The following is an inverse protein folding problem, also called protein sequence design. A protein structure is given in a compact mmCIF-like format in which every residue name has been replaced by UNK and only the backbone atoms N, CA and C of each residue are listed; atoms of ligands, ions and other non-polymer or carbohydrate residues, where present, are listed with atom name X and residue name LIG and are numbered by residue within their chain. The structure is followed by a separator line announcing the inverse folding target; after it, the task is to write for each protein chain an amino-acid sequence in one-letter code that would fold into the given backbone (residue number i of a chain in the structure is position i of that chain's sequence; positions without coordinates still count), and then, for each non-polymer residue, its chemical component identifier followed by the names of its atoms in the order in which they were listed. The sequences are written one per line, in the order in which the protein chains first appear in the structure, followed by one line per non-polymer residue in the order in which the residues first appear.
data_IF_264771795511
#
_entry.id   IF_264771795511
#
_cell.length_a   1.000
_cell.length_b   1.000
_cell.length_c   1.000
_cell.angle_alpha   90.00
_cell.angle_beta   90.00
_cell.angle_gamma   90.00
#
_symmetry.space_group_name_H-M   'P 1'
#
loop_
_entity.id
_entity.type
_entity.pdbx_description
1 polymer ?
#
# COMPACT_ATOMS: atom_id res chain seq x y z
N UNK A 1 23.09 -5.28 -39.43
CA UNK A 1 23.98 -6.13 -38.61
C UNK A 1 23.70 -6.52 -37.17
N UNK A 2 22.78 -5.09 -35.89
CA UNK A 2 22.35 -5.47 -35.02
C UNK A 2 20.46 -6.12 -35.17
N UNK A 3 19.98 -5.77 -36.04
CA UNK A 3 19.02 -5.53 -36.43
C UNK A 3 18.86 -6.99 -37.36
N UNK A 4 19.90 -7.37 -37.72
CA UNK A 4 20.07 -9.22 -38.22
C UNK A 4 19.56 -10.28 -37.28
N UNK A 5 20.53 -9.80 -36.59
CA UNK A 5 20.74 -10.31 -35.15
C UNK A 5 19.65 -10.86 -34.06
N UNK A 6 18.64 -9.54 -34.03
CA UNK A 6 17.37 -9.73 -33.42
C UNK A 6 16.53 -10.49 -34.44
N UNK A 7 16.45 -10.49 -35.73
CA UNK A 7 15.08 -11.25 -36.72
C UNK A 7 16.03 -12.52 -36.47
N UNK A 8 16.89 -13.23 -36.57
CA UNK A 8 17.66 -14.24 -36.01
C UNK A 8 17.02 -15.13 -34.93
N UNK A 9 17.38 -14.71 -33.77
CA UNK A 9 17.29 -15.01 -32.26
C UNK A 9 15.28 -15.25 -32.17
N UNK A 10 14.58 -14.09 -33.15
CA UNK A 10 13.37 -14.54 -33.24
C UNK A 10 13.02 -15.61 -33.44
N UNK A 11 13.26 -16.23 -34.88
CA UNK A 11 12.84 -16.87 -35.31
C UNK A 11 13.43 -18.30 -34.76
N UNK A 12 14.98 -18.08 -34.17
CA UNK A 12 15.09 -19.69 -33.43
C UNK A 12 14.04 -20.02 -31.96
N UNK A 13 13.81 -18.58 -31.51
CA UNK A 13 12.59 -18.94 -30.26
C UNK A 13 11.55 -19.66 -30.49
N UNK A 14 11.03 -19.54 -31.72
CA UNK A 14 9.56 -19.89 -32.35
C UNK A 14 9.84 -21.37 -32.88
N UNK A 15 10.78 -22.23 -32.81
CA UNK A 15 11.06 -23.74 -33.49
C UNK A 15 11.38 -24.81 -32.19
N UNK A 16 11.34 -24.59 -30.94
CA UNK A 16 11.51 -24.87 -29.63
C UNK A 16 10.70 -24.93 -28.68
N UNK A 17 9.25 -24.62 -28.70
CA UNK A 17 8.68 -24.17 -27.45
C UNK A 17 8.76 -24.62 -26.20
N UNK A 18 8.76 -25.81 -26.02
CA UNK A 18 8.63 -26.39 -24.73
C UNK A 18 9.42 -25.86 -23.60
N UNK A 19 10.94 -26.31 -24.50
CA UNK A 19 12.28 -26.04 -23.44
C UNK A 19 12.66 -24.67 -23.07
N UNK A 20 11.89 -23.73 -23.90
CA UNK A 20 12.47 -22.00 -24.03
C UNK A 20 11.36 -22.12 -23.06
N UNK A 21 9.92 -22.59 -23.36
CA UNK A 21 8.78 -21.70 -21.91
C UNK A 21 9.22 -22.41 -20.64
N UNK A 22 9.68 -23.65 -20.53
CA UNK A 22 10.30 -24.32 -19.09
C UNK A 22 11.44 -23.44 -18.41
N UNK A 23 12.00 -22.56 -19.29
CA UNK A 23 13.66 -21.58 -19.19
C UNK A 23 12.97 -20.42 -18.74
N UNK A 24 12.01 -19.93 -19.58
CA UNK A 24 11.06 -18.53 -18.69
C UNK A 24 10.58 -18.25 -17.82
N UNK A 25 10.48 -19.60 -17.48
CA UNK A 25 8.89 -19.24 -16.47
C UNK A 25 9.88 -18.96 -14.92
N UNK A 26 10.93 -19.30 -14.70
CA UNK A 26 11.76 -18.95 -13.45
C UNK A 26 11.98 -17.13 -13.76
N UNK A 27 12.01 -16.39 -14.46
CA UNK A 27 12.34 -15.27 -15.15
C UNK A 27 10.81 -14.33 -14.68
N UNK A 28 10.16 -14.98 -15.77
CA UNK A 28 8.43 -14.20 -15.50
C UNK A 28 8.09 -14.38 -14.19
N UNK A 29 8.08 -15.29 -13.66
CA UNK A 29 7.63 -15.65 -12.27
C UNK A 29 8.10 -14.67 -11.23
N UNK A 30 9.75 -14.73 -11.38
CA UNK A 30 10.27 -13.42 -10.84
C UNK A 30 10.27 -12.05 -10.93
N UNK A 31 10.02 -11.84 -11.99
CA UNK A 31 10.17 -10.60 -12.95
C UNK A 31 8.12 -9.97 -12.33
N UNK A 32 7.10 -11.08 -12.07
CA UNK A 32 6.25 -10.51 -11.97
C UNK A 32 5.76 -10.02 -10.96
N UNK A 33 6.12 -11.30 -9.82
CA UNK A 33 6.32 -10.66 -8.33
C UNK A 33 7.20 -9.49 -8.08
N UNK A 34 8.22 -9.31 -8.53
CA UNK A 34 8.51 -8.17 -8.46
C UNK A 34 7.93 -7.12 -9.10
N UNK A 35 7.25 -6.72 -10.67
CA UNK A 35 6.52 -5.62 -11.03
C UNK A 35 5.32 -5.36 -10.29
N UNK A 36 4.62 -6.96 -9.80
CA UNK A 36 3.71 -6.31 -9.09
C UNK A 36 3.72 -5.69 -7.75
N UNK A 37 4.56 -6.04 -7.14
CA UNK A 37 4.74 -6.13 -5.64
C UNK A 37 5.30 -4.43 -5.69
N UNK A 38 5.97 -3.53 -6.47
CA UNK A 38 6.65 -2.35 -6.22
C UNK A 38 5.71 -1.19 -7.20
N UNK A 39 4.45 -1.90 -7.84
CA UNK A 39 3.56 -1.12 -8.72
C UNK A 39 2.23 -1.35 -7.74
N UNK A 40 2.49 -2.24 -6.50
CA UNK A 40 1.40 -1.79 -5.71
C UNK A 40 1.78 -1.15 -4.42
N UNK A 41 3.47 -0.91 -4.16
CA UNK A 41 4.15 -0.76 -3.25
C UNK A 41 3.95 1.31 -3.54
N UNK A 42 4.19 1.78 -4.61
CA UNK A 42 4.30 2.87 -5.48
C UNK A 42 2.61 3.46 -5.20
N UNK A 43 1.97 2.83 -5.95
CA UNK A 43 0.40 3.29 -5.24
C UNK A 43 -0.07 3.14 -3.97
N UNK A 44 0.47 2.63 -3.13
CA UNK A 44 0.05 2.83 -1.37
C UNK A 44 0.52 4.05 -0.98
N UNK A 45 2.00 4.39 -1.53
CA UNK A 45 2.66 5.55 -0.80
C UNK A 45 1.93 6.66 -1.73
N UNK A 46 1.76 6.33 -2.71
CA UNK A 46 1.10 7.68 -3.28
C UNK A 46 -0.40 7.84 -2.93
N UNK A 47 -1.30 6.76 -2.22
CA UNK A 47 -2.41 6.72 -1.88
C UNK A 47 -2.17 7.68 -0.62
N UNK A 48 -0.95 6.70 0.24
CA UNK A 48 -0.61 7.86 1.75
C UNK A 48 0.05 9.10 1.53
N UNK A 49 0.42 9.43 0.69
CA UNK A 49 0.59 10.98 0.64
C UNK A 49 0.14 11.95 0.24
N UNK A 50 -0.93 11.27 -0.67
CA UNK A 50 -2.12 11.71 -0.85
C UNK A 50 -2.94 11.90 0.29
N UNK A 51 -3.45 10.99 0.76
CA UNK A 51 -3.78 11.25 2.82
C UNK A 51 -2.68 12.50 3.59
N UNK A 52 -1.82 12.22 3.49
CA UNK A 52 -1.20 13.33 4.13
C UNK A 52 -1.11 14.24 3.73
N UNK A 53 -1.35 14.65 2.42
CA UNK A 53 -1.35 16.66 1.98
C UNK A 53 -3.02 16.91 2.03
N UNK A 54 -4.15 15.86 2.12
CA UNK A 54 -5.54 16.10 2.55
C UNK A 54 -5.67 16.58 4.34
N UNK A 55 -4.49 15.31 5.24
CA UNK A 55 -4.70 15.72 6.82
C UNK A 55 -3.84 16.71 7.18
N UNK A 56 -2.77 17.13 6.56
CA UNK A 56 -1.98 17.81 6.73
C UNK A 56 -0.60 17.88 7.51
N UNK A 57 0.61 18.21 7.40
CA UNK A 57 1.54 17.28 8.22
C UNK A 57 1.96 17.67 9.66
N UNK A 58 1.04 19.03 10.04
CA UNK A 58 1.21 19.38 11.11
C UNK A 58 0.19 19.10 12.16
N UNK A 59 -0.48 18.17 11.84
CA UNK A 59 -1.21 17.05 13.32
C UNK A 59 -0.77 16.04 14.13
N UNK A 60 -1.02 16.01 15.33
CA UNK A 60 -0.62 15.11 16.16
C UNK A 60 -2.18 14.56 16.62
N UNK A 61 -1.63 12.98 16.81
CA UNK A 61 -3.07 12.40 17.03
C UNK A 61 -2.40 11.55 18.57
N UNK A 62 -3.57 11.90 19.67
CA UNK A 62 -3.35 11.48 21.39
C UNK A 62 -4.40 10.52 21.01
N UNK A 63 -4.11 9.73 21.96
CA UNK A 63 -4.72 8.41 22.17
C UNK A 63 -4.36 7.74 23.49
N UNK A 64 -5.53 7.00 24.73
CA UNK A 64 -4.81 5.90 25.14
C UNK A 64 -4.48 4.69 25.10
N UNK A 65 -3.23 4.35 25.63
CA UNK A 65 -2.54 3.34 25.15
C UNK A 65 -4.07 2.21 25.85
N UNK A 66 -4.13 1.01 24.47
CA UNK A 66 -5.38 0.16 25.09
C UNK A 66 -4.51 -0.89 25.28
N UNK A 67 -5.14 -1.72 26.26
CA UNK A 67 -5.24 -2.31 27.82
C UNK A 67 -4.82 -3.76 26.68
N UNK A 68 -3.38 -4.16 27.63
CA UNK A 68 -2.46 -5.13 26.52
C UNK A 68 -1.35 -5.08 25.24
N UNK A 69 -1.53 -3.77 24.92
CA UNK A 69 -0.77 -3.23 24.01
C UNK A 69 0.49 -2.07 24.58
N UNK A 70 0.55 -1.99 25.70
CA UNK A 70 1.29 -1.12 26.82
C UNK A 70 2.82 -1.72 27.36
N UNK A 71 3.24 -1.46 28.06
CA UNK A 71 4.69 -2.28 28.46
C UNK A 71 3.92 -2.98 29.53
N UNK A 72 5.00 -3.85 29.57
CA UNK A 72 4.40 -5.58 30.39
C UNK A 72 3.94 -5.09 32.02
N UNK A 73 2.86 -5.14 32.40
CA UNK A 73 1.93 -4.36 33.36
C UNK A 73 1.08 -3.50 33.75
N UNK A 74 0.84 -2.90 32.63
CA UNK A 74 -0.18 -1.75 31.66
C UNK A 74 -1.70 -2.60 31.84
N UNK A 75 -2.31 -2.91 32.44
CA UNK A 75 -3.39 -3.55 32.87
C UNK A 75 -4.66 -2.28 32.73
N UNK A 76 -4.27 -1.03 32.57
CA UNK A 76 -5.51 -0.02 32.66
C UNK A 76 -5.39 0.50 31.54
N UNK A 77 -6.47 0.72 30.35
CA UNK A 77 -6.45 1.59 29.23
C UNK A 77 -6.11 2.86 29.55
N UNK A 78 -5.77 3.93 29.07
CA UNK A 78 -5.70 4.93 29.28
C UNK A 78 -6.55 5.81 28.49
N UNK A 79 -7.68 6.00 29.91
CA UNK A 79 -8.50 7.29 29.72
C UNK A 79 -7.66 8.53 29.42
N UNK A 80 -8.64 8.89 28.33
CA UNK A 80 -8.34 10.51 27.87
C UNK A 80 -9.91 11.38 28.42
N UNK A 81 -9.72 12.60 28.96
CA UNK A 81 -10.53 13.59 29.45
C UNK A 81 -10.48 14.59 28.76
N UNK A 82 -11.19 15.53 29.18
CA UNK A 82 -11.88 16.85 28.78
C UNK A 82 -10.60 18.04 29.68
N UNK A 83 -10.29 17.47 30.41
CA UNK A 83 -9.02 18.26 31.01
C UNK A 83 -7.50 18.17 30.12
N UNK A 84 -7.44 16.57 29.76
CA UNK A 84 -6.27 15.95 28.92
C UNK A 84 -6.48 17.32 27.28
N UNK A 85 -7.57 17.99 27.25
CA UNK A 85 -7.64 18.84 26.07
C UNK A 85 -7.01 19.84 26.77
N UNK A 86 -7.50 20.58 27.36
CA UNK A 86 -6.78 21.87 28.19
C UNK A 86 -5.33 22.10 28.57
N UNK A 87 -4.91 20.83 29.12
CA UNK A 87 -3.44 20.35 28.92
C UNK A 87 -2.83 20.17 27.41
N UNK A 88 -3.51 19.57 26.65
CA UNK A 88 -2.78 19.82 25.17
C UNK A 88 -2.56 21.32 24.77
N UNK A 89 -4.13 21.27 24.73
CA UNK A 89 -4.25 23.32 24.43
C UNK A 89 -2.95 24.37 24.89
N UNK A 90 -2.36 24.01 26.24
CA UNK A 90 -1.42 24.72 27.09
C UNK A 90 -0.03 24.87 26.76
N UNK A 91 0.42 23.93 25.76
CA UNK A 91 1.87 23.44 25.39
C UNK A 91 1.49 24.31 23.95
N UNK A 92 3.16 24.72 24.18
CA UNK A 92 3.42 25.47 23.57
C UNK A 92 3.80 24.31 22.55
N UNK A 93 3.15 25.79 20.81
CA UNK A 93 3.46 25.18 19.65
C UNK A 93 2.34 24.43 19.17
N UNK A 94 1.36 24.16 19.80
CA UNK A 94 0.03 23.91 19.67
C UNK A 94 -1.01 24.93 19.32
N UNK A 95 -1.82 24.92 18.18
CA UNK A 95 -2.87 26.31 17.60
C UNK A 95 -4.34 25.50 18.55
N UNK A 96 -4.51 24.32 17.54
CA UNK A 96 -6.04 24.13 17.71
C UNK A 96 -6.00 22.30 18.46
N UNK A 97 -7.26 22.58 19.31
CA UNK A 97 -6.88 21.30 20.04
C UNK A 97 -8.48 20.70 19.57
N UNK A 98 -8.99 19.16 19.70
CA UNK A 98 -10.00 18.36 19.55
C UNK A 98 -10.31 17.52 20.15
N UNK A 99 -10.93 17.13 21.09
CA UNK A 99 -11.76 16.19 21.74
C UNK A 99 -12.87 15.21 20.37
N UNK A 100 -12.63 13.88 20.84
CA UNK A 100 -13.15 13.40 19.87
C UNK A 100 -13.70 11.31 20.48
N UNK A 101 -14.90 11.61 20.70
CA UNK A 101 -15.47 10.01 20.97
C UNK A 101 -15.72 9.19 19.98
N UNK A 102 -15.25 8.23 19.92
CA UNK A 102 -15.23 7.11 19.11
C UNK A 102 -16.02 5.60 20.07
N UNK A 103 -17.17 5.22 19.83
CA UNK A 103 -17.53 4.25 20.78
C UNK A 103 -18.37 3.06 19.90
N UNK A 104 -18.43 1.97 20.40
CA UNK A 104 -19.66 1.27 19.61
C UNK A 104 -20.75 1.42 19.71
N UNK A 105 -21.74 1.49 18.70
CA UNK A 105 -23.19 1.16 18.57
C UNK A 105 -23.60 0.45 17.83
N UNK A 106 -24.81 0.32 18.74
CA UNK A 106 -25.83 -0.82 18.03
C UNK A 106 -27.00 -0.14 17.11
N UNK A 107 -26.81 -0.30 15.42
CA UNK A 107 -27.86 0.96 14.28
C UNK A 107 -28.92 -0.50 14.64
N UNK A 108 -30.50 -0.48 14.56
CA UNK A 108 -31.30 -1.06 14.22
C UNK A 108 -32.27 0.00 12.84
N UNK A 109 -32.85 -1.16 11.99
CA UNK A 109 -32.97 -0.28 10.89
C UNK A 109 -33.93 -1.36 10.56
N UNK A 110 -35.75 -1.05 9.68
CA UNK A 110 -36.51 -1.90 9.86
C UNK A 110 -36.46 -3.36 9.89
N UNK A 111 -36.28 -3.48 11.72
CA UNK A 111 -35.73 -4.96 12.16
C UNK A 111 -34.91 -6.01 12.41
N UNK A 112 -33.72 -5.17 11.68
CA UNK A 112 -32.18 -5.19 11.60
C UNK A 112 -31.79 -4.46 12.77
N UNK A 113 -30.52 -5.38 13.49
CA UNK A 113 -29.54 -4.80 14.68
C UNK A 113 -28.28 -5.46 13.78
N UNK A 114 -27.69 -4.20 13.46
CA UNK A 114 -26.22 -4.51 13.08
C UNK A 114 -25.46 -3.61 13.94
N UNK A 115 -23.67 -3.84 14.58
CA UNK A 115 -23.29 -3.10 15.22
C UNK A 115 -21.95 -2.54 14.12
N UNK A 116 -21.51 -1.34 14.87
CA UNK A 116 -20.81 -0.67 13.65
C UNK A 116 -20.01 1.06 15.24
N UNK A 117 -19.29 1.10 14.32
CA UNK A 117 -18.76 2.78 15.33
C UNK A 117 -19.47 4.03 14.97
N UNK A 118 -19.55 4.96 16.29
CA UNK A 118 -19.67 5.97 16.03
C UNK A 118 -19.22 7.03 16.89
N UNK A 119 -18.77 7.86 16.07
CA UNK A 119 -17.91 8.61 15.93
C UNK A 119 -18.86 10.24 16.17
N UNK A 120 -17.88 11.42 16.71
CA UNK A 120 -18.59 12.40 17.25
C UNK A 120 -18.13 13.47 16.28
N UNK A 121 -18.78 15.01 15.82
CA UNK A 121 -18.41 15.74 16.03
C UNK A 121 -18.53 16.97 16.67
N UNK A 122 -16.95 17.60 16.96
CA UNK A 122 -17.08 18.29 18.17
C UNK A 122 -18.23 19.86 17.98
N UNK A 123 -18.62 20.71 19.30
CA UNK A 123 -19.42 21.57 19.43
C UNK A 123 -18.74 22.97 18.76
N UNK A 124 -17.71 22.93 19.23
CA UNK A 124 -16.51 23.90 18.78
C UNK A 124 -16.41 23.84 17.29
N UNK A 125 -16.22 25.30 16.62
CA UNK A 125 -16.32 25.53 15.16
C UNK A 125 -15.19 25.14 14.58
N UNK A 126 -14.01 25.54 14.99
CA UNK A 126 -13.10 25.25 14.51
C UNK A 126 -12.22 23.44 14.84
N UNK A 127 -12.68 22.97 15.60
CA UNK A 127 -11.91 21.91 15.65
C UNK A 127 -13.30 20.98 14.95
N UNK A 128 -14.46 21.25 14.49
CA UNK A 128 -15.61 20.82 13.92
C UNK A 128 -14.92 20.87 12.81
N UNK A 129 -14.38 21.97 11.70
CA UNK A 129 -13.68 21.88 10.81
C UNK A 129 -12.57 21.29 10.47
N UNK A 130 -11.67 20.76 11.50
CA UNK A 130 -10.65 20.44 11.37
C UNK A 130 -11.45 18.65 10.74
N UNK A 131 -12.13 18.24 12.12
CA UNK A 131 -12.14 16.91 12.20
C UNK A 131 -12.99 16.77 10.69
N UNK A 132 -13.72 17.56 10.26
CA UNK A 132 -14.72 17.19 8.83
C UNK A 132 -13.60 17.10 7.53
N UNK A 133 -12.39 18.20 7.64
CA UNK A 133 -11.06 18.02 6.89
C UNK A 133 -10.64 17.06 6.96
N UNK A 134 -9.96 16.66 8.43
CA UNK A 134 -9.25 15.39 8.47
C UNK A 134 -9.52 14.25 7.81
N UNK A 135 -11.27 14.03 7.92
CA UNK A 135 -11.93 12.57 7.53
C UNK A 135 -12.30 12.57 5.95
N UNK A 136 -11.93 14.25 5.70
CA UNK A 136 -12.55 14.31 3.88
C UNK A 136 -13.95 14.03 4.39
N UNK A 137 -14.75 13.96 4.93
CA UNK A 137 -15.91 14.15 4.41
C UNK A 137 -16.66 14.93 3.92
N UNK A 138 -17.58 14.27 2.74
CA UNK A 138 -18.22 14.98 1.59
C UNK A 138 -19.97 14.33 1.81
N UNK A 139 -20.78 15.13 1.47
CA UNK A 139 -22.27 14.58 1.25
C UNK A 139 -22.75 13.80 0.06
N UNK A 140 -23.16 12.55 -0.01
CA UNK A 140 -23.71 11.97 -0.99
C UNK A 140 -25.07 12.08 -1.01
N UNK A 141 -25.94 12.15 -0.12
CA UNK A 141 -27.46 12.89 -0.31
C UNK A 141 -27.33 13.13 1.18
N UNK A 142 -28.42 14.28 1.12
CA UNK A 142 -29.20 15.43 2.19
C UNK A 142 -27.88 16.18 2.77
N UNK A 143 -27.65 16.81 4.11
CA UNK A 143 -26.47 17.68 4.28
C UNK A 143 -25.96 17.11 5.03
N UNK A 144 -24.83 18.29 5.40
CA UNK A 144 -24.07 17.93 6.48
C UNK A 144 -24.80 18.56 8.18
N UNK A 145 -24.13 17.75 9.44
CA UNK A 145 -24.77 17.96 10.46
C UNK A 145 -24.49 19.38 11.08
N UNK A 146 -25.42 20.01 11.59
CA UNK A 146 -25.02 21.36 12.19
C UNK A 146 -24.78 21.00 13.84
N UNK A 147 -24.15 22.26 14.11
CA UNK A 147 -23.83 22.22 15.84
C UNK A 147 -25.14 22.25 16.52
N UNK A 148 -25.86 23.16 16.02
CA UNK A 148 -27.24 22.87 17.25
C UNK A 148 -28.33 22.01 16.53
N UNK A 149 -28.35 21.17 15.68
CA UNK A 149 -29.46 19.58 15.49
C UNK A 149 -28.65 19.21 16.43
N UNK A 150 -29.90 18.44 16.86
CA UNK A 150 -30.53 17.48 17.90
C UNK A 150 -31.04 16.01 17.62
N UNK A 151 -30.57 14.92 18.43
CA UNK A 151 -31.44 13.47 17.69
C UNK A 151 -31.41 13.55 16.21
N UNK A 152 -30.04 14.08 15.59
CA UNK A 152 -29.82 13.54 14.47
C UNK A 152 -28.25 12.79 13.65
N UNK A 153 -28.26 12.56 12.89
CA UNK A 153 -26.80 11.52 12.68
C UNK A 153 -26.65 11.68 11.11
N UNK A 154 -25.84 11.55 11.01
CA UNK A 154 -24.96 11.41 9.28
C UNK A 154 -24.19 10.17 9.77
N UNK A 155 -24.78 9.26 8.14
CA UNK A 155 -24.38 7.92 8.02
C UNK A 155 -23.26 7.65 6.94
N UNK A 156 -22.60 6.86 7.25
CA UNK A 156 -21.50 6.09 6.01
C UNK A 156 -22.16 6.07 5.21
N UNK A 157 -21.74 5.47 3.72
CA UNK A 157 -22.23 5.38 2.33
C UNK A 157 -22.99 4.13 2.38
N UNK A 158 -22.35 3.32 3.53
CA UNK A 158 -22.76 1.75 3.19
C UNK A 158 -24.31 1.58 3.82
N UNK A 159 -24.88 2.38 4.34
CA UNK A 159 -25.64 2.48 5.61
C UNK A 159 -26.94 2.63 4.12
N UNK A 160 -26.46 3.55 2.44
CA UNK A 160 -27.54 4.11 1.65
C UNK A 160 -27.63 2.68 0.55
N UNK A 161 -26.37 1.90 1.01
CA UNK A 161 -26.05 0.60 0.27
C UNK A 161 -26.95 -0.77 0.07
N UNK A 162 -25.80 -1.40 0.85
CA UNK A 162 -25.50 -2.90 1.38
C UNK A 162 -25.61 -2.90 2.96
N UNK A 163 -25.45 -2.14 3.67
CA UNK A 163 -25.71 -2.16 4.94
C UNK A 163 -26.47 -3.19 5.57
N UNK A 164 -27.87 -3.00 5.26
CA UNK A 164 -28.62 -3.45 5.46
C UNK A 164 -29.67 -3.42 4.48
N UNK A 165 -30.41 -4.82 4.46
CA UNK A 165 -31.26 -5.27 2.97
C UNK A 165 -32.38 -4.29 2.31
N UNK A 166 -32.84 -3.28 3.14
CA UNK A 166 -33.50 -2.25 2.63
C UNK A 166 -32.28 -0.57 2.93
N UNK A 167 -32.00 0.21 2.02
CA UNK A 167 -31.13 1.26 1.67
C UNK A 167 -31.52 2.04 2.52
N UNK A 168 -31.12 2.61 3.74
CA UNK A 168 -31.27 4.17 4.44
C UNK A 168 -31.17 5.47 3.70
N UNK A 169 -32.37 6.05 3.43
CA UNK A 169 -32.43 7.72 2.71
C UNK A 169 -32.40 8.65 3.85
N UNK A 170 -31.98 9.68 3.49
CA UNK A 170 -31.85 10.86 3.94
C UNK A 170 -33.70 10.96 4.61
N UNK A 171 -34.21 11.40 5.77
CA UNK A 171 -35.53 11.72 6.39
C UNK A 171 -35.55 10.71 7.32
N UNK A 172 -35.14 9.23 7.40
CA UNK A 172 -35.38 8.26 7.50
C UNK A 172 -34.98 8.07 9.36
N UNK A 173 -35.76 7.79 10.15
CA UNK A 173 -35.08 6.99 11.35
C UNK A 173 -34.88 5.96 11.70
N UNK A 174 -33.65 5.75 12.64
CA UNK A 174 -32.95 4.80 12.37
C UNK A 174 -32.46 4.85 14.14
N UNK A 175 -32.94 3.79 15.02
CA UNK A 175 -32.74 3.19 16.17
C UNK A 175 -31.07 3.18 16.36
N UNK A 176 -30.43 3.96 17.56
CA UNK A 176 -29.21 3.90 17.61
C UNK A 176 -29.25 3.56 19.52
N UNK A 177 -28.85 2.44 19.89
CA UNK A 177 -28.76 1.65 21.08
C UNK A 177 -30.48 2.01 21.56
N UNK A 178 -31.11 1.99 21.35
CA UNK A 178 -32.87 1.87 21.43
C UNK A 178 -33.19 3.70 21.42
N UNK A 179 -31.91 4.16 20.77
CA UNK A 179 -32.54 6.06 20.97
C UNK A 179 -33.01 6.02 19.45
N UNK A 180 -33.69 7.19 19.20
CA UNK A 180 -34.61 7.36 18.20
C UNK A 180 -33.73 8.54 17.42
N UNK A 181 -33.07 8.25 16.51
CA UNK A 181 -32.39 9.66 15.74
C UNK A 181 -32.84 9.86 14.13
N UNK A 182 -32.95 11.02 13.52
CA UNK A 182 -33.12 11.33 12.06
C UNK A 182 -31.89 11.06 11.34
N UNK A 183 -31.98 10.88 10.06
CA UNK A 183 -30.78 10.83 9.29
C UNK A 183 -30.80 11.79 8.46
N UNK A 184 -30.13 12.76 8.83
CA UNK A 184 -29.94 14.31 7.83
C UNK A 184 -28.86 14.45 6.41
N UNK A 185 -27.92 13.15 6.72
CA UNK A 185 -27.26 12.98 5.36
C UNK A 185 -26.36 11.42 5.39
N UNK A 186 -26.02 11.40 3.82
CA UNK A 186 -25.44 10.12 3.34
C UNK A 186 -23.91 10.51 3.48
N UNK A 187 -22.78 10.35 3.86
CA UNK A 187 -21.80 10.36 3.68
C UNK A 187 -20.90 9.96 2.20
N UNK A 188 -20.60 10.11 1.04
CA UNK A 188 -19.70 10.21 0.14
C UNK A 188 -18.17 8.79 0.74
N UNK A 189 -18.26 8.10 0.12
CA UNK A 189 -17.11 6.86 0.29
C UNK A 189 -16.13 7.64 0.68
N UNK A 190 -15.07 6.84 1.83
CA UNK A 190 -14.58 7.37 2.73
C UNK A 190 -13.06 6.21 2.54
N UNK A 191 -13.59 5.02 2.87
CA UNK A 191 -12.49 3.74 2.53
C UNK A 191 -12.40 3.44 4.32
N UNK A 192 -11.43 2.48 4.43
CA UNK A 192 -10.89 1.97 5.38
C UNK A 192 -11.39 2.02 6.78
N UNK A 193 -12.94 1.13 6.34
CA UNK A 193 -13.71 0.75 7.26
C UNK A 193 -14.53 2.07 8.07
N UNK A 194 -14.54 3.11 7.42
CA UNK A 194 -15.00 4.75 7.91
C UNK A 194 -16.46 4.31 7.34
N UNK A 195 -16.80 3.60 6.05
CA UNK A 195 -18.02 3.82 4.98
C UNK A 195 -19.05 3.46 5.94
N UNK A 196 -19.25 2.32 6.98
CA UNK A 196 -20.26 2.01 7.79
C UNK A 196 -20.31 3.04 9.16
N UNK A 197 -19.25 4.01 9.55
CA UNK A 197 -19.59 4.59 10.62
C UNK A 197 -20.80 5.41 10.62
N UNK A 198 -21.80 5.70 12.05
CA UNK A 198 -21.95 6.90 11.92
C UNK A 198 -21.52 7.90 12.26
N UNK A 199 -21.88 9.12 12.24
CA UNK A 199 -21.80 10.57 12.80
C UNK A 199 -22.79 11.01 13.20
N UNK A 200 -22.64 11.71 14.44
CA UNK A 200 -23.34 12.36 15.44
C UNK A 200 -22.73 13.78 16.13
N UNK A 201 -23.33 14.59 17.12
CA UNK A 201 -23.15 15.47 17.31
C UNK A 201 -22.64 14.62 19.10
N UNK A 202 -21.83 15.72 19.60
CA UNK A 202 -21.01 15.15 20.79
C UNK A 202 -21.96 15.39 21.94
N UNK A 203 -22.96 16.47 22.25
CA UNK A 203 -23.79 15.89 23.10
C UNK A 203 -24.67 15.07 23.22
N UNK A 204 -25.25 14.93 21.97
CA UNK A 204 -25.69 13.15 21.88
C UNK A 204 -25.57 12.13 21.71
N UNK A 205 -23.93 12.06 21.87
CA UNK A 205 -23.42 11.06 21.77
C UNK A 205 -23.12 10.71 23.56
N UNK A 206 -22.96 11.95 24.27
CA UNK A 206 -22.20 11.91 26.11
C UNK A 206 -24.20 11.74 26.52
N UNK A 207 -25.07 12.06 26.20
CA UNK A 207 -26.58 11.19 26.66
C UNK A 207 -27.07 10.30 26.35
N UNK A 208 -26.12 9.76 24.84
CA UNK A 208 -26.22 8.50 24.47
C UNK A 208 -26.01 7.52 25.32
N UNK A 209 -24.64 7.24 25.76
CA UNK A 209 -23.70 6.38 26.68
C UNK A 209 -23.37 6.83 28.01
N UNK A 210 -23.58 8.05 28.37
CA UNK A 210 -23.18 8.45 29.87
C UNK A 210 -22.23 9.01 30.27
N UNK A 211 -21.19 8.96 29.09
CA UNK A 211 -19.64 9.71 29.56
C UNK A 211 -19.45 10.79 28.96
N UNK A 212 -19.62 11.43 29.87
CA UNK A 212 -19.63 12.96 30.53
C UNK A 212 -18.39 13.84 30.03
N UNK A 213 -17.50 12.76 30.73
CA UNK A 213 -16.20 13.72 30.89
C UNK A 213 -14.63 12.76 29.81
N UNK A 214 -15.19 11.93 28.93
CA UNK A 214 -14.06 10.81 28.52
C UNK A 214 -14.04 11.69 26.93
N UNK A 215 -13.24 11.20 26.11
CA UNK A 215 -12.66 11.36 24.99
C UNK A 215 -12.30 9.82 24.52
N UNK A 216 -11.80 9.38 23.32
CA UNK A 216 -11.27 8.62 22.48
C UNK A 216 -9.89 9.02 22.39
N UNK A 217 -9.58 10.13 21.60
CA UNK A 217 -8.99 10.55 20.51
C UNK A 217 -9.10 12.11 20.27
N UNK A 218 -7.59 12.73 21.10
CA UNK A 218 -7.44 13.93 20.78
C UNK A 218 -6.78 14.19 19.60
N UNK A 219 -6.73 15.53 18.91
CA UNK A 219 -6.67 15.46 17.71
C UNK A 219 -5.78 16.96 18.09
N UNK A 220 -4.57 17.16 17.56
CA UNK A 220 -4.23 18.51 18.05
C UNK A 220 -3.00 18.85 16.42
N UNK A 221 -3.81 20.08 16.19
CA UNK A 221 -2.88 21.19 15.51
C UNK A 221 -1.61 22.23 15.29
N UNK A 222 -0.76 21.40 15.11
CA UNK A 222 1.14 22.71 15.41
C UNK A 222 0.53 23.52 14.65
N UNK A 223 1.12 24.75 15.79
CA UNK A 223 0.88 26.07 15.22
C UNK A 223 2.82 25.75 14.38
N UNK A 224 2.19 27.32 12.89
CA UNK A 224 3.41 27.11 12.04
C UNK A 224 4.66 27.58 12.67
N UNK A 225 5.72 26.98 11.86
CA UNK A 225 7.04 27.04 12.21
C UNK A 225 7.40 25.97 13.59
N UNK A 226 7.15 25.73 13.89
CA UNK A 226 7.36 24.37 14.66
C UNK A 226 7.19 22.93 14.39
N UNK A 227 8.12 22.09 14.69
CA UNK A 227 8.39 20.83 14.50
C UNK A 227 7.56 19.74 14.93
N UNK A 228 6.51 19.02 14.38
CA UNK A 228 5.47 18.59 14.69
C UNK A 228 6.56 17.13 16.52
N UNK A 229 7.55 16.77 15.75
CA UNK A 229 8.20 16.04 16.38
C UNK A 229 8.37 16.54 18.02
N UNK A 230 8.92 17.82 17.85
CA UNK A 230 9.38 18.34 19.11
C UNK A 230 8.16 18.56 19.64
N UNK A 231 6.67 19.28 19.35
CA UNK A 231 5.64 19.64 19.89
C UNK A 231 5.13 18.06 20.66
N UNK A 232 5.41 16.47 19.61
CA UNK A 232 4.72 15.44 20.21
C UNK A 232 5.40 15.20 21.42
N UNK A 233 6.99 15.09 21.46
CA UNK A 233 7.70 15.41 22.70
C UNK A 233 7.16 15.94 24.09
N UNK A 234 6.75 17.50 23.48
CA UNK A 234 6.04 18.31 24.46
C UNK A 234 4.99 18.19 25.10
N UNK A 235 4.43 17.35 24.21
CA UNK A 235 2.87 16.88 24.92
C UNK A 235 2.91 15.87 25.56
N UNK A 236 3.63 14.69 25.26
CA UNK A 236 3.94 13.93 26.01
C UNK A 236 4.67 14.06 27.01
N UNK A 237 5.59 15.10 27.38
CA UNK A 237 6.36 15.30 28.98
C UNK A 237 5.40 16.08 29.63
N UNK A 238 4.18 16.75 29.37
CA UNK A 238 3.05 17.33 29.76
C UNK A 238 2.10 16.41 30.71
N UNK A 239 1.62 15.46 29.60
CA UNK A 239 0.88 14.36 30.08
C UNK A 239 2.13 13.35 31.52
N UNK A 240 3.34 12.86 31.15
CA UNK A 240 3.70 12.82 32.06
C UNK A 240 4.06 13.57 33.51
N UNK A 241 3.85 14.75 33.33
CA UNK A 241 3.94 15.36 34.57
C UNK A 241 2.63 15.24 35.09
N UNK A 242 1.77 15.76 34.48
CA UNK A 242 0.50 16.16 34.79
C UNK A 242 -0.14 14.61 35.73
N UNK A 243 0.00 13.52 35.50
CA UNK A 243 -0.28 11.65 35.64
C UNK A 243 0.81 11.40 36.46
N UNK A 244 1.66 12.34 36.76
CA UNK A 244 3.23 11.43 37.73
C UNK A 244 3.77 10.42 37.11
N UNK A 245 3.56 9.95 36.07
CA UNK A 245 4.16 8.84 35.17
C UNK A 245 5.83 9.01 34.70
N UNK A 246 6.17 7.76 34.92
CA UNK A 246 7.64 7.71 34.68
C UNK A 246 7.75 7.57 32.88
N UNK A 247 8.54 8.10 32.56
CA UNK A 247 9.30 7.72 30.99
C UNK A 247 9.28 5.97 30.60
N UNK A 248 8.58 5.82 29.59
CA UNK A 248 7.63 4.63 29.14
C UNK A 248 7.34 3.75 29.57
N UNK A 249 6.21 4.27 30.44
CA UNK A 249 5.11 3.93 31.18
C UNK A 249 3.78 4.96 31.11
N UNK A 250 3.90 5.53 30.37
CA UNK A 250 2.79 6.63 29.70
C UNK A 250 1.68 5.87 29.50
N UNK A 251 0.68 5.98 30.04
CA UNK A 251 -0.86 5.69 29.78
C UNK A 251 -1.81 6.13 28.35
N UNK A 252 -0.43 7.49 27.63
CA UNK A 252 -1.35 8.09 26.18
C UNK A 252 0.01 7.89 25.48
N UNK A 253 -0.33 7.61 24.02
CA UNK A 253 0.26 7.57 23.01
C UNK A 253 0.05 8.69 22.09
N UNK A 254 1.28 9.52 22.00
CA UNK A 254 1.35 10.89 20.73
C UNK A 254 2.17 10.70 19.93
N UNK A 255 1.70 10.80 18.59
CA UNK A 255 1.72 10.65 17.68
C UNK A 255 1.34 11.45 16.48
N UNK A 256 2.80 12.31 16.08
CA UNK A 256 2.77 13.10 14.42
C UNK A 256 2.55 12.17 13.94
N UNK A 257 1.58 12.71 12.34
CA UNK A 257 1.61 12.20 11.58
C UNK A 257 2.67 12.05 10.40
N UNK A 258 3.46 12.55 10.54
CA UNK A 258 5.09 12.34 9.87
C UNK A 258 5.19 10.92 10.82
N UNK A 259 5.48 10.22 11.34
CA UNK A 259 5.71 9.14 12.32
C UNK A 259 4.63 8.02 12.20
N UNK A 260 3.15 8.43 11.81
CA UNK A 260 2.66 6.85 11.40
C UNK A 260 2.86 7.03 10.25
N UNK A 261 3.18 7.69 9.33
CA UNK A 261 3.23 7.68 7.75
C UNK A 261 5.38 6.80 7.28
N UNK A 262 6.14 7.56 8.42
CA UNK A 262 7.43 6.45 8.53
C UNK A 262 7.00 4.79 8.68
N UNK A 263 6.30 4.90 9.82
CA UNK A 263 5.85 3.58 9.75
C UNK A 263 5.43 2.36 9.52
N UNK A 264 4.93 3.15 8.56
CA UNK A 264 3.71 2.75 7.00
C UNK A 264 4.86 2.28 5.72
N UNK A 265 5.62 3.53 5.92
CA UNK A 265 7.03 3.04 5.17
C UNK A 265 7.96 2.52 5.02
N UNK A 266 8.39 2.22 6.21
CA UNK A 266 9.40 1.22 7.46
C UNK A 266 8.88 -0.20 6.70
N UNK A 267 7.37 -0.82 7.49
CA UNK A 267 6.62 -1.75 6.89
C UNK A 267 6.55 -2.43 5.55
N UNK A 268 6.67 -1.35 4.67
CA UNK A 268 6.46 -1.43 3.39
C UNK A 268 7.72 -2.14 2.56
N UNK A 269 8.85 -1.38 3.13
CA UNK A 269 10.23 -1.44 3.09
C UNK A 269 10.59 -3.12 3.33
N UNK A 270 10.21 -3.59 4.37
CA UNK A 270 10.34 -5.06 4.85
C UNK A 270 9.87 -5.61 3.65
N UNK A 271 8.52 -5.38 3.65
CA UNK A 271 7.73 -6.37 2.73
C UNK A 271 8.62 -6.39 0.99
N UNK A 272 9.11 -5.34 0.80
CA UNK A 272 9.67 -5.01 -0.44
C UNK A 272 11.35 -5.71 -0.30
N UNK A 273 12.06 -5.81 0.84
CA UNK A 273 13.18 -6.44 1.13
C UNK A 273 12.68 -8.22 0.47
N UNK A 274 11.97 -8.82 1.30
CA UNK A 274 11.48 -10.23 1.48
C UNK A 274 11.04 -10.55 0.49
N UNK A 275 10.30 -9.72 -0.48
CA UNK A 275 9.79 -10.32 -2.22
C UNK A 275 10.87 -9.61 -3.20
N UNK A 276 11.82 -8.97 -2.81
CA UNK A 276 12.90 -9.03 -3.88
C UNK A 276 14.40 -9.87 -3.72
N UNK A 277 14.00 -10.66 -2.49
CA UNK A 277 15.00 -11.38 -2.07
C UNK A 277 14.17 -13.10 -2.78
N UNK A 278 12.74 -13.41 -2.54
CA UNK A 278 12.56 -14.46 -3.08
C UNK A 278 12.50 -14.04 -4.64
N UNK A 279 12.40 -12.89 -5.02
CA UNK A 279 12.45 -13.04 -6.76
C UNK A 279 13.80 -13.06 -7.05
N UNK A 280 14.95 -12.61 -6.17
CA UNK A 280 16.27 -13.01 -6.57
C UNK A 280 16.86 -14.51 -6.85
N UNK A 281 16.17 -15.47 -5.84
CA UNK A 281 16.23 -16.64 -6.14
C UNK A 281 15.69 -17.03 -7.18
N UNK A 282 14.41 -16.87 -7.72
CA UNK A 282 13.76 -17.40 -9.08
C UNK A 282 14.36 -16.39 -10.10
N UNK A 283 15.22 -15.54 -10.19
CA UNK A 283 15.57 -15.23 -11.39
C UNK A 283 16.86 -15.83 -11.42
N UNK A 284 17.61 -16.14 -10.30
CA UNK A 284 19.22 -17.14 -10.64
C UNK A 284 18.54 -18.67 -10.63
N UNK A 285 17.56 -19.25 -10.40
CA UNK A 285 16.84 -20.50 -10.63
C UNK A 285 16.63 -20.32 -12.50
N UNK A 286 15.82 -18.77 -13.12
CA UNK A 286 15.90 -18.59 -13.98
C UNK A 286 16.34 -18.68 -15.13
N UNK A 287 17.88 -18.03 -14.71
CA UNK A 287 19.21 -17.51 -15.25
C UNK A 287 19.92 -18.93 -15.71
N UNK A 288 19.85 -19.75 -14.36
CA UNK A 288 20.13 -21.06 -14.86
C UNK A 288 19.60 -22.11 -15.63
N UNK A 289 18.32 -21.52 -16.06
CA UNK A 289 17.71 -22.26 -17.40
C UNK A 289 18.16 -21.94 -18.46
N UNK A 290 18.48 -20.43 -19.05
CA UNK A 290 18.66 -19.68 -19.96
C UNK A 290 20.69 -20.57 -19.79
N UNK A 291 21.34 -20.35 -19.07
CA UNK A 291 22.25 -20.93 -19.18
C UNK A 291 22.18 -22.12 -19.96
N UNK A 292 21.55 -23.04 -19.35
CA UNK A 292 21.07 -24.37 -19.67
C UNK A 292 20.95 -25.08 -21.16
N UNK A 293 19.75 -24.00 -21.20
CA UNK A 293 19.46 -23.90 -22.69
C UNK A 293 20.18 -23.12 -23.93
N UNK A 294 20.87 -21.94 -23.29
CA UNK A 294 22.12 -21.80 -24.62
C UNK A 294 23.33 -22.98 -24.20
N UNK A 295 23.63 -23.65 -23.38
CA UNK A 295 25.13 -24.76 -23.74
C UNK A 295 24.32 -25.72 -24.91
N UNK A 296 23.19 -26.00 -24.65
CA UNK A 296 22.52 -26.95 -25.97
C UNK A 296 21.93 -26.72 -26.92
N UNK A 297 21.78 -25.41 -27.08
CA UNK A 297 21.81 -24.65 -28.33
C UNK A 297 23.18 -24.56 -29.18
N UNK A 298 24.24 -24.09 -28.66
CA UNK A 298 25.74 -24.08 -28.49
C UNK A 298 26.21 -25.11 -29.23
N UNK A 299 25.61 -26.42 -28.26
CA UNK A 299 25.95 -27.94 -28.83
C UNK A 299 25.59 -28.17 -30.09
N UNK A 300 24.45 -28.20 -30.67
CA UNK A 300 23.49 -27.93 -31.84
C UNK A 300 23.99 -27.29 -32.95
N UNK A 301 24.66 -26.60 -32.53
CA UNK A 301 24.64 -25.37 -33.75
C UNK A 301 26.56 -25.21 -33.96
N UNK A 302 26.81 -26.10 -33.30
CA UNK A 302 28.91 -26.33 -33.34
C UNK A 302 29.20 -26.06 -34.89
N UNK A 303 28.61 -26.87 -35.99
CA UNK A 303 28.84 -26.48 -37.15
C UNK A 303 28.68 -25.47 -37.87
N UNK A 304 27.42 -24.86 -37.70
CA UNK A 304 27.16 -23.50 -37.91
C UNK A 304 28.17 -22.48 -37.19
N UNK A 305 28.75 -22.51 -36.13
CA UNK A 305 29.71 -21.75 -35.75
C UNK A 305 31.26 -22.06 -36.39
N UNK A 306 31.34 -23.24 -36.46
CA UNK A 306 32.26 -23.67 -37.21
C UNK A 306 32.46 -22.96 -39.03
N UNK A 307 31.13 -22.76 -39.66
CA UNK A 307 30.82 -22.69 -41.10
C UNK A 307 31.06 -21.11 -41.00
N UNK A 308 30.55 -20.19 -40.08
CA UNK A 308 30.90 -18.71 -39.66
C UNK A 308 32.35 -18.36 -39.42
N UNK A 309 32.99 -18.69 -38.51
CA UNK A 309 34.18 -18.76 -38.55
C UNK A 309 35.83 -19.25 -39.48
N UNK A 310 35.02 -20.26 -40.35
CA UNK A 310 35.60 -20.37 -41.59
C UNK A 310 35.67 -19.48 -42.90
N UNK A 311 34.86 -18.69 -42.50
CA UNK A 311 34.33 -17.56 -43.59
C UNK A 311 35.02 -16.58 -42.76
N UNK A 312 35.27 -15.99 -41.22
CA UNK A 312 35.98 -15.00 -41.54
C UNK A 312 35.41 -14.39 -40.09
N UNK A 313 34.38 -14.86 -39.41
CA UNK A 313 33.69 -14.33 -38.33
C UNK A 313 34.74 -14.56 -37.07
N UNK A 314 34.92 -13.47 -36.12
CA UNK A 314 35.89 -13.19 -35.15
C UNK A 314 34.79 -13.70 -34.13
N UNK A 315 35.72 -14.22 -32.91
CA UNK A 315 35.28 -14.33 -31.50
C UNK A 315 34.17 -13.83 -30.81
N UNK A 316 34.23 -12.44 -31.19
CA UNK A 316 33.71 -11.36 -30.44
C UNK A 316 32.42 -11.61 -31.80
N UNK A 317 32.21 -11.64 -32.63
CA UNK A 317 31.21 -11.44 -33.36
C UNK A 317 30.16 -13.06 -32.76
N UNK A 318 30.62 -14.14 -32.36
CA UNK A 318 30.10 -15.30 -32.56
C UNK A 318 30.01 -15.22 -31.03
N UNK A 319 30.82 -14.52 -29.76
CA UNK A 319 29.65 -13.86 -28.47
C UNK A 319 28.78 -12.96 -28.68
N UNK A 320 29.09 -11.90 -29.02
CA UNK A 320 27.89 -11.23 -29.28
C UNK A 320 26.69 -11.61 -29.84
N UNK A 321 26.50 -12.74 -30.58
CA UNK A 321 25.54 -13.13 -31.33
C UNK A 321 24.74 -13.78 -30.13
N UNK A 322 25.37 -15.18 -29.41
CA UNK A 322 25.12 -15.36 -28.63
C UNK A 322 24.09 -14.56 -27.44
N UNK A 323 25.54 -13.80 -26.88
CA UNK A 323 24.69 -12.81 -25.78
C UNK A 323 23.55 -11.97 -26.03
N UNK A 324 23.46 -11.84 -26.96
CA UNK A 324 22.00 -11.03 -27.67
C UNK A 324 20.81 -11.91 -27.73
N UNK A 325 21.33 -13.04 -28.27
CA UNK A 325 20.09 -14.30 -27.94
C UNK A 325 19.71 -14.98 -26.39
N UNK A 326 20.65 -14.40 -25.90
CA UNK A 326 20.44 -14.96 -24.08
C UNK A 326 19.54 -13.70 -23.60
N UNK A 327 20.04 -12.29 -24.19
CA UNK A 327 19.84 -11.56 -23.30
C UNK A 327 18.11 -11.14 -24.09
N UNK A 328 18.03 -11.34 -25.40
CA UNK A 328 16.72 -11.80 -25.84
C UNK A 328 15.30 -12.69 -24.97
N UNK A 329 15.74 -13.56 -24.69
CA UNK A 329 15.45 -14.87 -23.96
C UNK A 329 14.54 -14.01 -22.67
N UNK A 330 15.98 -13.36 -22.44
CA UNK A 330 15.68 -12.71 -20.90
C UNK A 330 14.44 -11.61 -20.75
N UNK A 331 14.77 -10.98 -22.08
CA UNK A 331 13.59 -9.94 -22.68
C UNK A 331 12.21 -10.18 -22.91
N UNK A 332 12.33 -11.59 -23.68
CA UNK A 332 11.03 -11.77 -23.91
C UNK A 332 10.22 -13.05 -22.44
N UNK A 333 11.03 -13.14 -21.57
CA UNK A 333 10.57 -13.32 -20.36
C UNK A 333 10.17 -12.63 -19.18
N UNK A 334 10.78 -11.49 -19.54
CA UNK A 334 10.44 -10.35 -18.56
C UNK A 334 9.44 -9.43 -19.24
N UNK A 335 9.17 -9.08 -20.67
CA UNK A 335 8.08 -9.05 -21.02
C UNK A 335 6.84 -9.50 -20.46
N UNK A 336 6.74 -10.80 -20.78
CA UNK A 336 5.82 -11.95 -20.24
C UNK A 336 5.32 -11.58 -18.32
N UNK A 337 6.61 -11.57 -17.55
CA UNK A 337 6.86 -11.25 -16.26
C UNK A 337 6.15 -9.76 -16.06
N UNK A 338 6.09 -8.69 -16.85
CA UNK A 338 5.78 -7.36 -16.97
C UNK A 338 3.74 -7.79 -17.27
N UNK A 339 3.92 -8.19 -17.98
CA UNK A 339 2.28 -8.23 -18.45
C UNK A 339 1.52 -9.07 -17.08
N UNK A 340 2.29 -10.26 -16.85
CA UNK A 340 1.31 -10.98 -15.50
C UNK A 340 1.88 -10.42 -14.43
N UNK A 341 2.51 -9.65 -13.78
CA UNK A 341 2.41 -8.64 -13.03
C UNK A 341 1.74 -7.57 -12.42
N UNK A 342 1.39 -6.86 -13.82
CA UNK A 342 0.70 -5.80 -13.86
C UNK A 342 -1.28 -6.12 -13.53
N UNK A 343 -1.06 -7.45 -14.49
CA UNK A 343 -2.68 -8.37 -14.41
C UNK A 343 -2.45 -8.56 -12.68
N UNK A 344 -2.02 -9.14 -12.81
CA UNK A 344 -2.09 -9.29 -11.04
C UNK A 344 -1.71 -8.40 -10.22
N UNK A 345 -1.27 -7.15 -10.19
CA UNK A 345 -1.24 -6.01 -9.42
C UNK A 345 -3.23 -5.32 -9.55
N UNK A 346 -3.36 -5.47 -10.85
CA UNK A 346 -4.77 -5.26 -11.08
C UNK A 346 -6.22 -5.92 -10.64
N UNK A 347 -5.73 -6.98 -10.30
CA UNK A 347 -6.91 -8.54 -9.62
C UNK A 347 -6.56 -8.30 -8.39
N UNK A 348 -5.58 -7.98 -7.88
CA UNK A 348 -5.28 -7.21 -6.00
C UNK A 348 -6.14 -5.91 -5.86
N UNK A 349 -5.45 -5.22 -6.78
CA UNK A 349 -6.67 -3.48 -6.70
C UNK A 349 -8.14 -4.19 -6.78
N UNK A 350 -8.00 -4.67 -8.03
CA UNK A 350 -9.67 -5.29 -7.99
C UNK A 350 -10.39 -5.58 -6.94
N UNK A 351 -9.93 -7.20 -6.21
CA UNK A 351 -10.01 -7.87 -4.97
C UNK A 351 -10.05 -6.95 -3.93
N UNK A 352 -9.48 -5.50 -3.54
CA UNK A 352 -9.11 -4.94 -2.47
C UNK A 352 -10.34 -3.86 -2.62
N UNK A 353 -10.36 -3.62 -4.05
CA UNK A 353 -11.71 -2.32 -4.39
C UNK A 353 -13.18 -3.05 -3.61
N UNK A 354 -13.73 -3.93 -4.19
CA UNK A 354 -14.62 -4.59 -3.50
C UNK A 354 -14.75 -5.34 -2.28
N UNK A 355 -13.60 -5.84 -1.36
CA UNK A 355 -13.30 -6.38 -0.27
C UNK A 355 -13.71 -4.57 0.71
N UNK A 356 -12.71 -3.93 0.53
CA UNK A 356 -12.47 -2.89 1.39
C UNK A 356 -12.99 -1.12 1.16
N UNK A 357 -13.28 -0.99 -0.42
CA UNK A 357 -13.64 -0.08 -1.12
C UNK A 357 -12.83 0.39 -2.19
N UNK A 358 -13.43 1.57 -3.18
CA UNK A 358 -12.53 1.50 -4.19
C UNK A 358 -11.84 2.91 -3.70
N UNK A 359 -10.19 3.48 -4.29
CA UNK A 359 -9.48 4.06 -3.51
C UNK A 359 -8.29 3.74 -2.33
N UNK A 360 -8.58 2.86 -1.90
CA UNK A 360 -7.79 2.06 -0.80
C UNK A 360 -6.36 1.67 -1.44
N UNK A 361 -6.25 0.49 -2.47
CA UNK A 361 -4.86 0.38 -3.58
C UNK A 361 -5.06 0.25 -4.60
N UNK A 362 -4.41 1.12 -5.13
CA UNK A 362 -4.54 1.82 -7.01
C UNK A 362 -3.24 1.26 -7.20
N UNK A 363 -2.83 0.00 -8.11
CA UNK A 363 -1.89 0.17 -8.52
C UNK A 363 -1.68 1.30 -9.75
N UNK A 364 -0.02 1.31 -9.19
CA UNK A 364 0.77 2.74 -9.93
C UNK A 364 1.61 1.82 -11.33
N UNK A 365 1.54 2.33 -12.30
CA UNK A 365 2.20 1.38 -13.40
C UNK A 365 2.75 2.67 -13.98
N UNK A 366 4.14 2.95 -13.64
CA UNK A 366 5.36 3.45 -14.25
C UNK A 366 6.04 3.06 -15.22
N UNK A 367 5.85 4.20 -16.97
CA UNK A 367 6.77 3.30 -17.87
C UNK A 367 7.82 3.15 -17.18
N UNK A 368 8.87 3.65 -16.57
CA UNK A 368 9.91 3.29 -15.87
C UNK A 368 10.05 2.39 -15.29
N UNK A 369 8.67 1.64 -14.35
CA UNK A 369 9.02 0.16 -13.34
C UNK A 369 8.84 -1.02 -15.08
N UNK A 370 8.06 -0.76 -15.89
CA UNK A 370 8.03 -1.52 -17.36
C UNK A 370 9.59 -1.68 -17.61
N UNK A 371 9.69 -0.42 -18.53
CA UNK A 371 11.22 -0.11 -19.24
C UNK A 371 12.74 -1.03 -18.06
N UNK A 372 12.55 -0.56 -17.14
CA UNK A 372 13.32 -1.13 -15.83
C UNK A 372 13.12 -2.77 -15.66
N UNK A 373 11.88 -3.08 -15.38
CA UNK A 373 11.74 -4.65 -16.13
C UNK A 373 12.51 -5.09 -17.09
N UNK A 374 12.06 -4.81 -18.13
CA UNK A 374 12.64 -5.38 -19.24
C UNK A 374 13.82 -5.31 -20.00
N UNK A 375 14.30 -4.41 -18.74
CA UNK A 375 16.45 -3.92 -19.56
C UNK A 375 16.75 -4.82 -18.25
N UNK A 376 16.01 -4.63 -17.08
CA UNK A 376 17.02 -5.59 -16.22
C UNK A 376 16.95 -7.40 -16.85
N UNK A 377 15.79 -7.68 -17.10
CA UNK A 377 15.59 -9.13 -17.64
C UNK A 377 16.36 -9.50 -18.96
N UNK A 378 16.75 -8.36 -19.76
CA UNK A 378 17.30 -8.68 -21.10
C UNK A 378 19.09 -8.82 -19.89
N UNK A 379 19.60 -7.98 -19.31
CA UNK A 379 20.43 -8.05 -18.51
C UNK A 379 20.77 -9.29 -18.29
N UNK A 380 20.36 -9.77 -17.09
CA UNK A 380 19.90 -10.95 -16.84
C UNK A 380 20.29 -12.19 -17.32
N UNK A 381 19.70 -12.13 -18.68
CA UNK A 381 19.64 -13.02 -19.92
C UNK A 381 20.87 -12.61 -20.44
N UNK A 382 21.56 -11.88 -20.50
CA UNK A 382 22.28 -11.89 -20.94
C UNK A 382 23.83 -12.02 -20.29
N UNK A 383 24.10 -12.31 -19.21
CA UNK A 383 24.71 -12.65 -17.71
C UNK A 383 24.58 -14.16 -18.03
N UNK A 384 23.50 -14.60 -17.57
CA UNK A 384 23.45 -15.98 -17.85
C UNK A 384 24.08 -16.63 -19.21
N UNK A 385 23.96 -15.79 -20.09
CA UNK A 385 24.20 -16.82 -21.45
C UNK A 385 25.85 -16.28 -21.61
N UNK A 386 26.88 -15.82 -20.64
CA UNK A 386 28.17 -15.53 -20.54
C UNK A 386 29.43 -16.61 -20.54
N UNK A 387 28.52 -17.73 -20.18
CA UNK A 387 29.62 -18.74 -20.30
C UNK A 387 29.39 -19.95 -21.40
N UNK A 388 28.24 -20.18 -21.58
CA UNK A 388 27.99 -21.09 -23.18
C UNK A 388 28.48 -19.85 -24.25
N UNK A 389 28.19 -18.55 -24.26
CA UNK A 389 28.17 -17.91 -25.25
C UNK A 389 30.41 -17.97 -25.78
N UNK A 390 31.04 -17.33 -24.70
CA UNK A 390 32.12 -17.72 -24.46
C UNK A 390 32.85 -19.09 -25.00
N UNK A 391 32.15 -20.48 -24.56
CA UNK A 391 32.66 -21.44 -25.23
C UNK A 391 32.16 -21.72 -26.51
N UNK A 392 31.58 -21.50 -26.81
CA UNK A 392 31.00 -20.75 -28.64
C UNK A 392 32.18 -20.46 -29.45
N UNK A 393 32.19 -18.58 -28.54
CA UNK A 393 33.20 -18.26 -29.18
C UNK A 393 34.56 -18.99 -29.26
N UNK A 394 35.06 -19.90 -28.96
CA UNK A 394 36.25 -20.36 -28.23
C UNK A 394 36.61 -21.79 -29.40
N UNK A 395 35.66 -22.17 -30.18
CA UNK A 395 35.42 -23.43 -30.70
C UNK A 395 36.50 -22.99 -32.10
N UNK A 396 36.85 -24.18 -32.49
CA UNK A 396 38.13 -24.09 -33.28
C UNK A 396 37.29 -24.47 -34.30
N UNK A 397 37.55 -23.86 -36.00
CA UNK A 397 36.68 -24.30 -37.06
C UNK A 397 37.08 -25.71 -37.16
N UNK A 398 38.08 -26.73 -37.33
CA UNK A 398 38.92 -27.81 -38.10
C UNK A 398 37.86 -28.50 -36.53
N UNK A 399 37.49 -28.46 -35.43
CA UNK A 399 36.88 -29.44 -34.72
C UNK A 399 35.61 -29.00 -35.01
N UNK A 400 34.78 -28.06 -35.00
CA UNK A 400 33.49 -27.98 -35.18
C UNK A 400 32.96 -28.18 -36.22
N UNK A 401 33.79 -28.47 -37.76
CA UNK A 401 33.49 -29.43 -39.03
C UNK A 401 33.92 -30.58 -39.11
N UNK A 402 34.38 -31.57 -38.29
CA UNK A 402 34.96 -32.49 -38.03
C UNK A 402 33.84 -33.15 -37.24
N UNK A 403 33.25 -32.45 -36.42
CA UNK A 403 32.10 -33.42 -35.59
C UNK A 403 30.65 -33.58 -36.24
N UNK A 404 30.69 -35.47 -36.56
CA UNK A 404 29.86 -36.13 -36.79
C UNK A 404 29.22 -36.93 -35.67
#
# INVERSE_FOLDING_TARGET
MLSDFFLLAFRNLKKRGLRTWLTMIGIFIGVSAVVALVSLAQGMQNAIAAQFSSVGSDKLIIQGVSAGFGPPGSNSAGVITKDDVKLVKSVIGVDIVGGRLRRNANVEFDGALKNTFLVTLPDDAEARNLVIKANNYKISAGRMLKSSDRNKVMLGVKFGEDFFDKPVVSGDKVLINGKKFQVVGILKKIGAGRDSQVVMNEDDARKLFGSDDEYSIIFAQIAKGYKPSVVADSVLRAFRKDRGQKKGFEDVTVQSSEELFKSVGTILSVIQVIVIGIASISLVVGGIGIMNTMYTSVLERTRDIGIMKAIGARNKDILMMFLIESGLLGAVGGLIGVVLGLSLSKLVEFGASVALGPGILQADVSVFLIAGAILFSFVLGAVSGILPAREASLKQPVEALGYD
#
